data_IF_292282967696
#
_entry.id   IF_292282967696
#
_cell.length_a   1.000
_cell.length_b   1.000
_cell.length_c   1.000
_cell.angle_alpha   90.00
_cell.angle_beta   90.00
_cell.angle_gamma   90.00
#
_symmetry.space_group_name_H-M   'P 1'
#
loop_
_entity.id
_entity.type
_entity.pdbx_description
1 polymer ?
#
# COMPACT_ATOMS: atom_id res chain seq x y z
N UNK A 1 -11.73 53.27 2.66
CA UNK A 1 -10.55 52.61 2.38
C UNK A 1 -9.62 51.43 3.02
N UNK A 2 -10.65 51.07 4.05
CA UNK A 2 -10.76 49.76 5.31
C UNK A 2 -10.82 48.37 4.73
N UNK A 3 -11.80 48.21 4.05
CA UNK A 3 -12.56 47.25 3.68
C UNK A 3 -11.74 46.53 1.92
N UNK A 4 -10.77 47.63 1.47
CA UNK A 4 -10.06 46.98 0.66
C UNK A 4 -8.39 46.32 1.24
N UNK A 5 -8.34 46.49 2.56
CA UNK A 5 -6.81 46.23 2.95
C UNK A 5 -6.94 44.83 4.02
N UNK A 6 -8.58 44.76 4.16
CA UNK A 6 -8.56 43.35 4.56
C UNK A 6 -8.92 42.40 3.68
N UNK A 7 -9.42 42.32 2.35
CA UNK A 7 -9.81 41.87 1.42
C UNK A 7 -8.14 41.43 0.81
N UNK A 8 -7.21 42.12 0.86
CA UNK A 8 -5.98 41.94 0.33
C UNK A 8 -5.58 41.43 1.41
N UNK A 9 -5.24 40.93 2.68
CA UNK A 9 -5.22 40.00 3.55
C UNK A 9 -5.57 38.70 3.59
N UNK A 10 -6.65 38.41 3.14
CA UNK A 10 -7.22 37.25 3.18
C UNK A 10 -7.36 36.81 2.19
N UNK A 11 -7.11 37.33 0.76
CA UNK A 11 -6.54 36.57 -0.49
C UNK A 11 -5.16 36.01 -0.28
N UNK A 12 -3.79 37.11 0.35
CA UNK A 12 -3.00 36.71 0.92
C UNK A 12 -2.52 35.58 1.47
N UNK A 13 -3.58 35.54 2.45
CA UNK A 13 -3.96 34.51 3.98
C UNK A 13 -4.05 32.83 2.73
N UNK A 14 -4.78 33.42 2.15
CA UNK A 14 -5.57 31.53 1.12
C UNK A 14 -4.57 31.29 0.59
N UNK A 15 -3.44 32.61 -0.65
CA UNK A 15 -2.74 32.08 -1.24
C UNK A 15 -1.84 31.24 -0.63
N UNK A 16 -1.32 31.77 0.15
CA UNK A 16 0.11 31.19 1.64
C UNK A 16 -0.09 29.74 2.06
N UNK A 17 -2.13 30.25 2.48
CA UNK A 17 -2.61 28.58 3.02
C UNK A 17 -2.23 27.79 1.60
N UNK A 18 -2.44 28.32 0.28
CA UNK A 18 -3.00 27.16 -0.96
C UNK A 18 -1.27 26.86 -1.15
N UNK A 19 -0.67 27.66 -1.09
CA UNK A 19 0.83 27.38 -1.55
C UNK A 19 1.68 26.24 0.02
N UNK A 20 1.22 26.54 1.35
CA UNK A 20 1.65 25.69 2.24
C UNK A 20 0.91 24.37 1.72
N UNK A 21 -0.23 23.94 1.86
CA UNK A 21 -0.92 23.09 1.65
C UNK A 21 -0.07 22.22 0.22
N UNK A 22 0.10 22.62 -0.92
CA UNK A 22 0.07 22.40 -2.14
C UNK A 22 1.97 21.73 -1.88
N UNK A 23 3.09 22.63 -0.96
CA UNK A 23 4.17 21.76 -0.48
C UNK A 23 4.03 21.10 0.37
N UNK A 24 3.19 21.25 0.99
CA UNK A 24 2.82 20.35 2.52
C UNK A 24 2.25 18.66 1.63
N UNK A 25 1.33 18.84 0.48
CA UNK A 25 0.96 17.70 0.09
C UNK A 25 1.95 17.40 -1.12
N UNK A 26 2.89 18.07 -1.52
CA UNK A 26 4.12 17.94 -2.04
C UNK A 26 3.61 17.52 -3.51
N UNK A 27 2.17 18.60 -3.47
CA UNK A 27 1.78 18.59 -5.17
C UNK A 27 2.26 20.20 -6.10
N UNK A 28 3.68 20.18 -6.02
CA UNK A 28 4.45 21.46 -6.89
C UNK A 28 4.61 20.64 -8.19
N UNK A 29 5.02 21.42 -9.56
CA UNK A 29 5.48 20.43 -10.23
C UNK A 29 7.21 20.48 -10.42
N UNK A 30 7.33 19.60 -9.73
CA UNK A 30 8.92 19.11 -9.30
C UNK A 30 9.45 18.34 -10.64
N UNK A 31 11.04 19.23 -10.55
CA UNK A 31 11.67 18.48 -11.56
C UNK A 31 12.02 16.94 -11.53
N UNK A 32 12.19 16.68 -12.57
CA UNK A 32 12.43 14.76 -12.60
C UNK A 32 13.45 14.76 -11.50
N UNK A 33 14.48 15.05 -11.27
CA UNK A 33 15.77 15.33 -10.78
C UNK A 33 14.85 15.16 -9.03
N UNK A 34 14.22 15.91 -8.67
CA UNK A 34 13.09 15.56 -7.51
C UNK A 34 12.70 14.39 -7.03
N UNK A 35 11.78 14.18 -8.04
CA UNK A 35 11.29 12.56 -8.18
C UNK A 35 12.18 11.65 -7.94
N UNK A 36 13.66 11.74 -8.79
CA UNK A 36 14.10 10.80 -8.20
C UNK A 36 14.63 11.13 -6.75
N UNK A 37 15.22 11.87 -6.48
CA UNK A 37 15.92 12.29 -5.05
C UNK A 37 14.66 11.42 -3.98
N UNK A 38 13.48 11.77 -4.36
CA UNK A 38 12.24 11.30 -3.58
C UNK A 38 12.38 9.70 -3.23
N UNK A 39 12.22 9.58 -5.04
CA UNK A 39 12.52 7.50 -5.21
C UNK A 39 13.85 6.64 -4.22
N UNK A 40 14.90 7.93 -4.49
CA UNK A 40 16.50 6.83 -3.99
C UNK A 40 15.87 7.20 -2.20
N UNK A 41 15.37 8.14 -1.56
CA UNK A 41 14.83 8.62 -0.20
C UNK A 41 14.52 7.47 0.09
N UNK A 42 13.30 7.71 -0.34
CA UNK A 42 12.53 6.01 -0.17
C UNK A 42 13.11 4.40 -0.14
N UNK A 43 13.60 4.23 -0.89
CA UNK A 43 14.11 2.67 -1.24
C UNK A 43 15.54 3.10 -0.38
N UNK A 44 15.94 4.10 0.21
CA UNK A 44 16.78 4.64 1.60
C UNK A 44 15.83 4.19 2.37
N UNK A 45 14.71 4.36 2.77
CA UNK A 45 14.74 4.39 4.34
C UNK A 45 13.89 3.17 4.80
N UNK A 46 13.87 2.16 3.16
CA UNK A 46 13.29 0.61 2.90
C UNK A 46 14.56 -0.15 3.58
N UNK A 47 15.27 0.26 2.92
CA UNK A 47 16.70 -0.43 2.95
C UNK A 47 17.25 -0.18 4.94
N UNK A 48 17.44 0.62 4.87
CA UNK A 48 17.73 0.99 6.39
C UNK A 48 17.19 0.77 7.47
N UNK A 49 15.50 0.49 7.49
CA UNK A 49 14.85 -0.22 8.15
C UNK A 49 14.19 -1.55 7.93
N UNK A 50 14.87 -2.29 7.16
CA UNK A 50 14.58 -3.70 6.81
C UNK A 50 13.11 -4.25 6.63
N UNK A 51 12.38 -3.14 6.01
CA UNK A 51 11.04 -3.49 5.70
C UNK A 51 10.36 -4.37 4.52
N UNK A 52 11.25 -4.55 3.84
CA UNK A 52 10.13 -5.00 2.09
C UNK A 52 11.27 -5.96 1.56
N UNK A 53 12.54 -5.31 1.01
CA UNK A 53 13.00 -5.85 -0.10
C UNK A 53 14.42 -6.08 0.43
N UNK A 54 15.42 -7.21 -0.17
CA UNK A 54 16.59 -7.19 0.70
C UNK A 54 17.69 -6.78 -0.67
N UNK A 55 17.38 -6.93 -1.21
CA UNK A 55 17.60 -6.21 -2.97
C UNK A 55 17.52 -4.88 -3.14
N UNK A 56 16.45 -4.17 -2.33
CA UNK A 56 15.91 -2.81 -2.53
C UNK A 56 14.94 -3.37 -4.20
N UNK A 57 14.79 -2.21 -4.90
CA UNK A 57 14.64 -1.76 -6.67
C UNK A 57 15.48 -2.22 -7.41
N UNK A 58 16.82 -2.74 -7.09
CA UNK A 58 18.49 -3.19 -7.89
C UNK A 58 17.44 -4.73 -8.11
N UNK A 59 17.07 -5.45 -7.11
CA UNK A 59 16.52 -6.70 -7.52
C UNK A 59 17.52 -7.49 -8.02
N UNK A 60 18.81 -7.78 -7.93
CA UNK A 60 19.58 -8.44 -8.28
C UNK A 60 19.79 -9.82 -7.70
N UNK A 61 19.25 -10.57 -8.64
CA UNK A 61 19.34 -12.05 -7.73
C UNK A 61 20.71 -13.19 -8.10
N UNK A 62 21.90 -12.55 -8.74
CA UNK A 62 22.92 -13.44 -9.05
C UNK A 62 23.90 -12.81 -8.18
N UNK A 63 23.43 -11.88 -7.12
CA UNK A 63 24.72 -11.61 -6.34
C UNK A 63 24.45 -11.62 -4.74
N UNK A 64 25.40 -11.88 -3.80
CA UNK A 64 24.92 -12.47 -2.82
C UNK A 64 24.39 -10.81 -1.68
N UNK A 65 23.37 -11.51 -0.80
CA UNK A 65 22.60 -10.29 -0.16
C UNK A 65 23.83 -9.41 0.91
N UNK A 66 23.82 -8.35 0.87
CA UNK A 66 25.00 -7.65 1.75
C UNK A 66 24.64 -8.36 3.47
N UNK A 67 25.74 -8.49 3.68
CA UNK A 67 25.98 -8.84 5.16
C UNK A 67 24.83 -8.18 6.07
N UNK A 68 24.87 -6.82 5.89
CA UNK A 68 24.25 -5.66 7.21
C UNK A 68 22.84 -5.89 6.57
N UNK A 69 22.34 -5.99 5.54
CA UNK A 69 20.70 -6.29 5.11
C UNK A 69 20.57 -7.83 6.26
N UNK A 70 21.47 -8.47 5.57
CA UNK A 70 21.02 -10.31 6.17
C UNK A 70 21.12 -10.02 7.54
N UNK A 71 22.36 -9.32 8.51
CA UNK A 71 21.98 -9.44 9.54
C UNK A 71 20.81 -8.33 10.26
N UNK A 72 20.31 -7.19 9.75
CA UNK A 72 19.18 -7.09 10.05
C UNK A 72 17.94 -7.16 9.98
N UNK A 73 18.44 -7.85 8.88
CA UNK A 73 16.94 -8.98 8.74
C UNK A 73 16.76 -9.83 9.78
N UNK A 74 17.67 -10.58 10.24
CA UNK A 74 17.92 -11.89 11.43
C UNK A 74 17.35 -10.96 12.80
N UNK A 75 18.06 -9.96 12.89
CA UNK A 75 17.50 -9.05 14.07
C UNK A 75 15.74 -8.69 14.36
N UNK A 76 15.14 -8.26 13.05
CA UNK A 76 13.94 -8.04 13.35
C UNK A 76 12.96 -9.67 13.37
N UNK A 77 13.53 -10.68 12.73
CA UNK A 77 12.86 -11.60 12.87
C UNK A 77 12.87 -12.03 13.87
N UNK A 78 14.23 -12.58 15.29
CA UNK A 78 14.52 -12.31 16.70
C UNK A 78 13.52 -11.62 17.25
N UNK A 79 13.27 -10.37 17.09
CA UNK A 79 12.44 -9.31 18.09
C UNK A 79 10.56 -9.67 17.73
N UNK A 80 10.30 -9.80 16.34
CA UNK A 80 9.16 -10.95 16.33
C UNK A 80 8.80 -12.14 17.13
N UNK A 81 9.71 -13.08 16.97
CA UNK A 81 9.65 -14.13 17.32
C UNK A 81 9.82 -14.24 19.06
N UNK A 82 10.86 -13.07 19.56
CA UNK A 82 10.37 -13.05 20.83
C UNK A 82 9.17 -12.20 21.67
N UNK A 83 8.99 -11.30 20.72
CA UNK A 83 6.93 -10.97 20.98
C UNK A 83 5.86 -12.30 20.87
N UNK A 84 6.09 -12.89 19.72
CA UNK A 84 5.43 -13.88 19.63
C UNK A 84 5.59 -14.69 21.12
N UNK A 85 6.15 -15.47 21.01
CA UNK A 85 6.95 -16.19 22.43
C UNK A 85 5.99 -15.55 23.51
N UNK A 86 6.57 -14.50 23.77
CA UNK A 86 6.40 -13.22 24.93
C UNK A 86 4.35 -13.23 24.75
N UNK A 87 3.69 -12.84 24.03
CA UNK A 87 2.64 -12.84 24.06
C UNK A 87 2.05 -14.64 24.21
N UNK A 88 2.35 -15.21 23.51
CA UNK A 88 1.92 -16.62 23.84
C UNK A 88 2.00 -17.40 25.48
N UNK A 89 2.95 -16.69 26.12
CA UNK A 89 3.49 -17.30 27.03
C UNK A 89 2.48 -16.11 28.61
N UNK A 90 2.25 -14.68 27.75
CA UNK A 90 1.01 -14.39 29.01
C UNK A 90 0.06 -15.44 28.45
N UNK A 91 -0.73 -15.41 27.16
CA UNK A 91 -1.59 -16.67 27.39
C UNK A 91 -1.93 -18.07 27.63
N UNK A 92 -1.04 -18.51 28.04
CA UNK A 92 -0.60 -19.71 28.33
C UNK A 92 -0.54 -19.54 30.55
N UNK A 93 0.25 -18.85 31.10
CA UNK A 93 0.47 -18.91 32.32
C UNK A 93 0.19 -17.80 33.10
N UNK A 94 -1.36 -16.95 32.77
CA UNK A 94 -1.67 -15.80 33.14
C UNK A 94 -2.09 -15.74 34.57
N UNK A 95 -1.76 -16.90 35.36
CA UNK A 95 -1.62 -16.59 36.93
C UNK A 95 -0.41 -16.62 37.52
N UNK A 96 0.99 -16.43 36.77
CA UNK A 96 1.96 -16.55 37.10
C UNK A 96 2.64 -15.66 37.67
N UNK A 97 2.41 -14.54 39.11
CA UNK A 97 3.48 -13.23 38.84
C UNK A 97 4.63 -13.61 38.84
N UNK A 98 5.01 -14.15 39.25
CA UNK A 98 6.95 -14.64 38.78
C UNK A 98 6.93 -14.37 37.18
N UNK A 99 6.37 -14.62 36.19
CA UNK A 99 6.12 -14.60 34.77
C UNK A 99 5.65 -13.27 34.42
N UNK A 100 4.82 -12.70 34.66
CA UNK A 100 4.16 -11.02 35.07
C UNK A 100 5.53 -10.77 35.28
N UNK A 101 6.49 -10.43 36.20
CA UNK A 101 7.50 -9.46 36.64
C UNK A 101 9.03 -9.62 35.56
N UNK A 102 9.25 -11.15 35.11
CA UNK A 102 10.38 -11.19 34.91
C UNK A 102 9.79 -10.75 32.90
N UNK A 103 8.48 -10.95 32.22
CA UNK A 103 8.16 -10.65 30.98
C UNK A 103 7.86 -9.59 30.85
N UNK A 104 7.76 -8.79 32.05
CA UNK A 104 7.48 -7.39 32.00
C UNK A 104 5.86 -7.44 31.47
N UNK A 105 4.85 -8.30 31.65
CA UNK A 105 3.12 -8.11 31.75
C UNK A 105 2.67 -6.72 31.35
N UNK A 106 2.11 -6.02 29.98
CA UNK A 106 1.74 -5.24 30.05
C UNK A 106 0.14 -4.86 30.78
N UNK A 107 -0.10 -5.60 31.39
CA UNK A 107 -1.01 -5.76 32.07
C UNK A 107 -1.55 -6.39 33.51
N UNK A 108 -0.67 -6.25 34.48
CA UNK A 108 -0.66 -6.90 35.44
C UNK A 108 -1.99 -7.01 36.45
N UNK A 109 -2.55 -6.18 36.18
CA UNK A 109 -4.42 -5.96 37.12
C UNK A 109 -5.59 -5.91 36.11
N UNK A 110 -5.38 -6.02 34.85
CA UNK A 110 -6.65 -5.56 33.61
C UNK A 110 -7.45 -6.72 34.16
N UNK A 111 -8.84 -6.68 33.91
CA UNK A 111 -9.93 -7.37 34.07
C UNK A 111 -9.74 -8.73 32.84
N UNK A 112 -9.19 -9.90 33.77
CA UNK A 112 -8.41 -11.23 32.99
C UNK A 112 -9.26 -11.09 31.44
N UNK A 113 -10.43 -10.63 31.25
CA UNK A 113 -11.15 -11.02 30.12
C UNK A 113 -11.02 -9.92 28.81
N UNK A 114 -10.78 -8.80 29.51
CA UNK A 114 -10.48 -7.67 28.66
C UNK A 114 -8.98 -7.66 28.02
N UNK A 115 -8.10 -8.15 29.08
CA UNK A 115 -6.68 -8.40 28.85
C UNK A 115 -5.95 -9.27 27.78
N UNK A 116 -7.24 -10.64 27.95
CA UNK A 116 -7.20 -11.84 27.32
C UNK A 116 -7.15 -11.64 25.31
N UNK A 117 -8.19 -11.06 25.39
CA UNK A 117 -8.76 -10.36 23.64
C UNK A 117 -7.82 -9.48 23.97
N UNK A 118 -7.07 -8.66 24.05
CA UNK A 118 -5.98 -7.84 23.29
C UNK A 118 -4.65 -8.38 22.99
N UNK A 119 -4.72 -9.30 24.43
CA UNK A 119 -3.51 -10.29 23.51
C UNK A 119 -3.47 -11.35 22.59
N UNK A 120 -4.55 -12.02 21.98
CA UNK A 120 -5.09 -12.69 20.87
C UNK A 120 -4.95 -11.64 19.95
N UNK A 121 -5.68 -10.83 20.26
CA UNK A 121 -5.72 -9.32 18.98
C UNK A 121 -4.48 -9.17 18.57
N UNK A 122 -3.26 -8.72 19.32
CA UNK A 122 -2.13 -8.65 19.27
C UNK A 122 -1.36 -9.81 18.70
N UNK A 123 -1.61 -10.91 18.89
CA UNK A 123 -0.81 -12.43 18.65
C UNK A 123 -1.48 -12.43 17.18
N UNK A 124 -2.28 -12.63 16.89
CA UNK A 124 -2.97 -12.63 15.43
C UNK A 124 -2.63 -11.51 14.62
N UNK A 125 -2.43 -10.09 15.01
CA UNK A 125 -2.46 -9.25 13.79
C UNK A 125 -0.70 -9.15 13.94
N UNK A 126 0.32 -9.45 14.78
CA UNK A 126 1.85 -9.68 15.20
C UNK A 126 2.07 -11.03 13.84
N UNK A 127 1.60 -12.08 13.77
CA UNK A 127 1.16 -13.21 13.04
C UNK A 127 0.85 -12.70 11.35
N UNK A 128 -0.22 -12.27 11.16
CA UNK A 128 -0.48 -11.84 10.09
C UNK A 128 0.80 -11.26 9.14
N UNK A 129 1.06 -10.00 9.84
CA UNK A 129 1.98 -8.97 9.70
C UNK A 129 3.48 -9.96 9.31
N UNK A 130 3.91 -10.95 10.42
CA UNK A 130 5.24 -11.83 9.97
C UNK A 130 4.73 -12.26 8.73
N UNK A 131 3.57 -13.05 8.94
CA UNK A 131 3.67 -13.88 7.50
C UNK A 131 3.34 -13.24 6.24
N UNK A 132 3.12 -11.86 6.22
CA UNK A 132 2.76 -11.03 5.41
C UNK A 132 4.24 -10.44 4.64
N UNK A 133 4.86 -10.09 5.65
CA UNK A 133 6.81 -9.67 5.73
C UNK A 133 7.12 -11.14 5.62
N UNK A 134 7.34 -12.25 5.44
CA UNK A 134 8.32 -13.16 5.13
C UNK A 134 7.85 -13.97 3.87
N UNK A 135 6.21 -13.83 3.28
CA UNK A 135 5.76 -13.81 1.94
C UNK A 135 6.29 -13.27 0.71
N UNK A 136 6.51 -11.90 1.16
CA UNK A 136 7.12 -10.62 0.42
C UNK A 136 8.62 -10.99 0.29
N UNK A 137 9.27 -12.08 1.28
CA UNK A 137 11.02 -12.44 1.01
C UNK A 137 11.03 -13.18 0.49
N UNK A 138 9.72 -14.11 0.18
CA UNK A 138 10.24 -15.24 -0.67
C UNK A 138 9.58 -15.17 -2.26
N UNK A 139 8.59 -13.91 -2.46
CA UNK A 139 8.25 -14.04 -3.68
C UNK A 139 9.39 -12.57 -4.13
N UNK A 140 10.27 -12.31 -3.22
CA UNK A 140 11.20 -11.41 -3.97
C UNK A 140 12.25 -12.40 -4.42
N UNK A 141 12.70 -13.47 -3.52
CA UNK A 141 13.52 -14.49 -3.62
C UNK A 141 13.14 -15.51 -4.98
N UNK A 142 11.77 -15.51 -5.60
CA UNK A 142 11.17 -16.16 -6.45
C UNK A 142 11.31 -15.80 -7.70
N UNK A 143 11.72 -14.09 -7.65
CA UNK A 143 12.06 -13.45 -9.25
C UNK A 143 11.08 -12.78 -9.30
N UNK A 144 10.14 -13.01 -8.38
CA UNK A 144 8.33 -12.31 -8.88
C UNK A 144 8.60 -10.79 -8.98
N UNK A 145 9.18 -10.35 -8.34
CA UNK A 145 9.34 -8.87 -7.84
C UNK A 145 10.32 -7.90 -8.70
N UNK A 146 10.66 -8.97 -9.69
CA UNK A 146 11.61 -8.16 -10.99
C UNK A 146 11.28 -6.99 -11.51
N UNK A 147 9.59 -7.07 -11.49
CA UNK A 147 9.51 -5.49 -12.29
C UNK A 147 9.90 -4.67 -11.56
N UNK A 148 9.70 -4.58 -10.00
CA UNK A 148 10.34 -3.53 -9.23
C UNK A 148 11.77 -2.69 -9.87
N UNK A 149 12.07 -3.36 -10.64
CA UNK A 149 13.67 -3.03 -10.97
C UNK A 149 13.44 -1.50 -12.30
N UNK A 150 11.99 -1.52 -12.65
CA UNK A 150 11.77 -0.17 -13.74
C UNK A 150 12.25 1.03 -12.49
N UNK A 151 11.51 0.87 -11.79
CA UNK A 151 12.45 2.35 -10.82
C UNK A 151 13.22 2.36 -10.47
N UNK A 152 14.51 1.88 -10.25
CA UNK A 152 16.01 1.28 -10.33
C UNK A 152 16.45 2.73 -11.59
N UNK A 153 15.54 1.77 -12.44
CA UNK A 153 16.24 2.35 -13.65
C UNK A 153 15.59 3.94 -14.05
N UNK A 154 14.12 3.85 -13.48
CA UNK A 154 13.53 5.63 -13.43
C UNK A 154 14.37 6.30 -12.75
N UNK A 155 14.84 5.98 -11.15
CA UNK A 155 16.04 6.63 -10.62
C UNK A 155 17.39 6.97 -11.77
N UNK A 156 17.95 5.92 -12.26
CA UNK A 156 19.38 6.14 -13.20
C UNK A 156 18.92 6.94 -14.44
N UNK A 157 18.16 6.60 -15.11
CA UNK A 157 17.77 7.50 -16.57
C UNK A 157 17.11 8.31 -16.36
N UNK A 158 15.73 8.65 -15.28
CA UNK A 158 14.98 9.56 -15.70
C UNK A 158 14.04 9.14 -15.77
N UNK A 159 12.65 9.50 -15.67
CA UNK A 159 11.10 9.27 -16.24
C UNK A 159 10.61 9.49 -17.74
N UNK A 160 11.91 10.09 -18.41
CA UNK A 160 11.88 10.42 -19.95
C UNK A 160 12.47 9.67 -20.65
N UNK A 161 13.05 8.24 -19.82
CA UNK A 161 13.42 6.81 -20.42
C UNK A 161 12.80 6.46 -21.65
N UNK A 162 13.30 6.20 -22.71
CA UNK A 162 12.74 5.86 -24.01
C UNK A 162 11.84 4.42 -23.69
N UNK A 163 12.30 3.34 -22.88
CA UNK A 163 11.57 2.11 -22.80
C UNK A 163 10.52 2.57 -21.68
N UNK A 164 10.20 3.32 -20.93
CA UNK A 164 8.92 3.92 -20.16
C UNK A 164 7.86 4.12 -20.93
N UNK A 165 7.98 4.40 -22.38
CA UNK A 165 6.84 4.37 -23.54
C UNK A 165 5.83 5.95 -23.53
N UNK A 166 6.62 6.65 -22.01
CA UNK A 166 5.61 7.77 -22.42
C UNK A 166 5.56 8.41 -23.03
N UNK A 167 4.30 9.82 -23.39
CA UNK A 167 4.37 10.87 -24.29
C UNK A 167 4.71 11.96 -23.69
N UNK A 168 5.18 13.34 -23.51
CA UNK A 168 5.43 14.02 -22.77
C UNK A 168 4.17 14.37 -21.19
N UNK A 169 2.95 14.57 -21.48
CA UNK A 169 2.02 14.99 -21.08
C UNK A 169 1.57 13.36 -19.80
N UNK A 170 1.93 12.61 -20.23
CA UNK A 170 1.96 11.28 -19.74
C UNK A 170 3.39 11.32 -18.80
N UNK A 171 4.42 11.02 -19.35
CA UNK A 171 5.27 11.81 -18.43
C UNK A 171 5.24 12.72 -17.20
N UNK A 172 5.02 13.78 -17.53
CA UNK A 172 5.04 14.89 -16.59
C UNK A 172 3.58 14.58 -15.53
N UNK A 173 2.57 13.79 -15.74
CA UNK A 173 1.57 13.39 -15.32
C UNK A 173 2.07 12.35 -14.20
N UNK A 174 3.14 11.48 -14.42
CA UNK A 174 3.60 10.40 -13.76
C UNK A 174 4.07 10.71 -12.56
N UNK A 175 5.29 11.95 -13.58
CA UNK A 175 6.35 12.69 -12.26
C UNK A 175 5.72 13.43 -11.44
N UNK A 176 4.87 14.00 -11.73
CA UNK A 176 4.07 14.83 -10.59
C UNK A 176 3.28 13.56 -9.42
N UNK A 177 3.12 12.57 -9.83
CA UNK A 177 2.46 11.65 -9.16
C UNK A 177 2.98 10.67 -7.92
N UNK A 178 4.44 9.94 -8.58
CA UNK A 178 5.22 9.18 -8.42
C UNK A 178 6.05 10.14 -7.44
N UNK A 179 6.18 11.84 -7.86
CA UNK A 179 6.87 12.39 -6.47
C UNK A 179 6.05 12.65 -4.90
N UNK A 180 4.48 12.96 -5.89
CA UNK A 180 3.87 12.95 -4.50
C UNK A 180 3.56 11.47 -3.35
N UNK A 181 3.56 10.43 -4.59
CA UNK A 181 3.60 8.92 -4.06
C UNK A 181 4.97 8.47 -2.86
N UNK A 182 5.80 8.94 -2.92
CA UNK A 182 7.18 8.88 -2.57
C UNK A 182 8.11 9.60 -1.83
N UNK A 183 7.27 10.81 -1.53
CA UNK A 183 7.03 11.98 -0.52
C UNK A 183 6.63 11.64 0.41
N UNK A 184 5.05 11.40 0.36
CA UNK A 184 4.05 11.03 1.23
C UNK A 184 4.87 9.71 1.77
N UNK A 185 5.02 8.62 0.96
CA UNK A 185 5.27 7.71 1.26
C UNK A 185 6.69 7.33 2.36
N UNK A 186 7.98 8.29 2.39
CA UNK A 186 8.39 9.05 3.22
C UNK A 186 8.29 9.11 4.49
N UNK A 187 7.32 10.25 4.85
CA UNK A 187 6.95 10.82 5.33
C UNK A 187 6.08 10.13 6.15
N UNK A 188 5.30 8.93 5.94
CA UNK A 188 4.41 8.21 6.96
C UNK A 188 4.80 7.06 6.99
N UNK A 189 6.40 6.49 6.28
CA UNK A 189 7.57 5.62 6.96
C UNK A 189 7.92 6.08 8.35
N UNK A 190 7.98 7.21 8.55
CA UNK A 190 8.64 8.38 9.59
C UNK A 190 7.72 8.44 10.71
N UNK A 191 6.34 8.65 10.61
CA UNK A 191 4.98 8.54 11.29
C UNK A 191 4.62 7.40 12.02
N UNK A 192 4.95 6.47 11.44
CA UNK A 192 4.58 4.80 11.65
C UNK A 192 5.53 4.79 12.66
N UNK A 193 6.92 4.62 12.83
CA UNK A 193 7.87 5.07 14.07
C UNK A 193 7.11 5.88 14.81
N UNK A 194 7.28 6.89 14.86
CA UNK A 194 6.34 7.83 16.24
C UNK A 194 5.38 7.44 17.19
N UNK A 195 3.96 6.46 15.83
CA UNK A 195 2.87 5.87 16.09
C UNK A 195 3.09 4.78 16.91
N UNK A 196 3.98 4.36 16.29
CA UNK A 196 4.79 2.63 17.51
C UNK A 196 5.52 2.73 18.92
N UNK A 197 5.83 4.39 18.91
CA UNK A 197 7.08 4.60 19.93
C UNK A 197 5.38 4.98 20.96
N UNK A 198 4.36 6.00 20.21
CA UNK A 198 3.45 6.37 21.29
C UNK A 198 2.62 5.40 21.73
N UNK A 199 2.15 4.37 20.57
CA UNK A 199 1.48 3.56 20.69
C UNK A 199 1.95 2.16 22.39
N UNK A 200 3.29 2.09 22.02
CA UNK A 200 3.61 1.06 23.20
C UNK A 200 3.76 1.82 24.48
N UNK A 201 4.17 2.79 24.15
CA UNK A 201 4.30 4.01 25.57
C UNK A 201 2.72 4.54 26.06
N UNK A 202 2.18 4.46 25.64
CA UNK A 202 0.80 4.02 25.91
C UNK A 202 0.12 2.98 26.44
N UNK A 203 0.35 1.70 26.02
CA UNK A 203 0.32 0.66 26.21
C UNK A 203 0.67 0.18 27.92
N UNK A 204 2.09 0.36 27.92
CA UNK A 204 2.78 0.25 29.31
C UNK A 204 2.28 1.18 30.13
N UNK A 205 1.88 2.47 29.74
CA UNK A 205 1.65 3.43 31.14
C UNK A 205 0.06 3.81 31.63
N UNK A 206 -0.77 2.92 31.14
CA UNK A 206 -2.57 2.52 30.70
C UNK A 206 -2.43 1.97 32.18
N UNK A 207 -1.47 0.99 32.77
CA UNK A 207 -1.58 0.61 33.87
C UNK A 207 -0.54 0.29 34.99
N UNK A 208 -1.33 1.12 36.41
CA UNK A 208 -0.47 1.80 37.16
C UNK A 208 0.52 0.80 38.29
N UNK A 209 -0.17 -0.69 38.11
CA UNK A 209 0.49 -1.65 38.59
C UNK A 209 1.78 -1.97 38.23
N UNK A 210 1.91 -1.99 36.87
CA UNK A 210 3.21 -2.03 36.00
C UNK A 210 4.35 -1.45 36.44
N UNK A 211 4.17 -0.50 37.57
CA UNK A 211 5.39 0.68 37.95
C UNK A 211 5.70 0.13 39.65
N UNK A 212 4.99 -1.03 39.82
CA UNK A 212 5.08 -1.04 41.54
C UNK A 212 5.92 -1.29 41.89
N UNK A 213 7.03 -2.39 41.55
CA UNK A 213 7.92 -2.97 41.88
C UNK A 213 9.30 -2.37 40.52
N UNK A 214 10.78 -1.90 41.67
CA UNK A 214 11.96 -1.13 40.37
C UNK A 214 12.39 -2.43 39.45
N UNK A 215 12.12 -4.07 39.57
CA UNK A 215 12.58 -4.88 39.15
C UNK A 215 11.31 -4.99 38.04
N UNK A 216 10.36 -4.58 37.90
CA UNK A 216 9.51 -4.67 36.64
C UNK A 216 9.50 -3.91 35.95
N UNK A 217 10.31 -2.78 36.47
CA UNK A 217 10.47 -1.44 35.29
C UNK A 217 11.48 -1.65 34.28
N UNK A 218 13.18 -2.22 35.13
CA UNK A 218 13.84 -2.46 34.43
C UNK A 218 13.28 -3.46 33.48
N UNK A 219 12.88 -4.74 33.63
CA UNK A 219 12.33 -5.30 32.47
C UNK A 219 11.56 -4.80 31.65
N UNK A 220 10.61 -4.26 32.04
CA UNK A 220 9.62 -2.99 30.74
C UNK A 220 10.70 -2.25 30.12
N UNK A 221 11.61 -1.46 30.29
CA UNK A 221 12.50 -1.01 29.85
C UNK A 221 13.76 -1.47 28.95
N UNK A 222 14.59 -2.89 29.62
CA UNK A 222 14.76 -3.91 28.37
C UNK A 222 14.04 -3.95 27.09
N UNK A 223 11.93 -4.34 27.31
CA UNK A 223 11.60 -4.96 26.33
C UNK A 223 11.21 -3.77 25.44
N UNK A 224 10.91 -2.78 26.06
CA UNK A 224 10.16 -1.68 24.98
C UNK A 224 10.86 -1.11 23.73
N UNK A 225 12.39 -1.21 23.63
CA UNK A 225 12.96 -1.08 22.30
C UNK A 225 12.38 -2.14 21.26
N UNK A 226 12.46 -3.67 22.17
CA UNK A 226 11.87 -4.63 20.88
C UNK A 226 10.45 -4.55 20.32
N UNK A 227 9.87 -4.21 21.09
CA UNK A 227 8.23 -4.46 21.10
C UNK A 227 8.09 -3.19 19.65
N UNK A 228 8.28 -2.14 19.82
CA UNK A 228 8.84 -0.82 19.36
C UNK A 228 9.62 -1.25 17.89
N UNK A 229 10.30 -1.54 18.16
CA UNK A 229 11.42 -2.24 16.36
C UNK A 229 10.59 -3.61 15.74
N UNK A 230 9.87 -4.09 16.51
CA UNK A 230 8.63 -5.20 15.73
C UNK A 230 7.69 -4.64 15.28
N UNK A 231 6.66 -3.63 16.01
CA UNK A 231 5.47 -3.20 15.50
C UNK A 231 5.65 -2.32 14.58
N UNK A 232 7.26 -1.18 14.54
CA UNK A 232 7.28 -0.54 13.62
C UNK A 232 7.79 -0.74 12.18
N UNK A 233 8.16 -1.89 12.31
CA UNK A 233 8.77 -3.05 11.47
C UNK A 233 8.06 -3.10 10.45
N UNK A 234 6.94 -3.81 10.97
CA UNK A 234 6.16 -5.01 10.14
C UNK A 234 5.00 -3.80 9.86
N UNK A 235 4.18 -2.67 10.57
CA UNK A 235 3.79 -1.66 9.51
C UNK A 235 4.22 -1.11 8.40
N UNK A 236 5.54 -0.91 9.34
CA UNK A 236 6.47 0.03 7.73
C UNK A 236 6.09 -1.18 6.83
N UNK A 237 5.80 -2.79 6.66
CA UNK A 237 6.08 -3.54 6.24
C UNK A 237 5.24 -3.01 5.18
N UNK A 238 3.98 -3.22 5.67
CA UNK A 238 2.66 -3.45 4.99
C UNK A 238 2.56 -1.67 4.37
N UNK A 239 2.69 -0.96 4.71
CA UNK A 239 2.82 0.91 3.91
C UNK A 239 3.66 0.86 2.76
N UNK A 240 4.98 0.63 3.23
CA UNK A 240 5.95 0.22 2.20
C UNK A 240 5.40 -0.39 0.81
N UNK A 241 4.64 -1.62 0.64
CA UNK A 241 4.42 -2.66 -0.14
C UNK A 241 3.38 -1.70 -0.75
N UNK A 242 2.56 -0.97 0.07
CA UNK A 242 1.15 -0.81 -0.76
C UNK A 242 1.67 0.55 -1.56
N UNK A 243 2.79 1.43 -0.84
CA UNK A 243 3.29 2.35 -1.65
C UNK A 243 3.64 1.81 -3.11
N UNK A 244 4.62 0.92 -3.58
CA UNK A 244 5.07 0.54 -4.43
C UNK A 244 3.99 -0.12 -5.48
N UNK A 245 2.63 -0.95 -4.84
CA UNK A 245 1.74 -1.22 -5.54
C UNK A 245 0.84 -0.21 -5.64
N UNK A 246 0.98 1.37 -5.33
CA UNK A 246 0.26 2.40 -5.82
C UNK A 246 1.31 3.10 -7.17
N UNK A 247 2.39 3.04 -6.58
CA UNK A 247 3.33 3.41 -7.87
C UNK A 247 3.37 2.54 -8.70
N UNK A 248 3.00 1.41 -9.19
CA UNK A 248 3.08 0.01 -10.08
C UNK A 248 1.56 1.06 -10.79
N UNK A 249 0.61 0.81 -9.91
CA UNK A 249 -0.44 1.16 -10.57
C UNK A 249 -0.82 2.71 -11.62
N UNK A 250 0.37 3.75 -10.82
CA UNK A 250 0.85 5.02 -11.42
C UNK A 250 1.02 5.03 -12.92
N UNK A 251 2.20 4.00 -12.83
CA UNK A 251 2.79 3.54 -14.11
C UNK A 251 2.02 2.86 -15.10
N UNK A 252 1.17 1.92 -14.82
CA UNK A 252 1.07 1.42 -15.97
C UNK A 252 -0.37 2.63 -16.20
N UNK A 253 -0.86 3.39 -15.38
CA UNK A 253 -2.14 4.46 -15.94
C UNK A 253 -1.37 4.60 -17.10
N UNK A 254 -0.41 5.99 -16.33
CA UNK A 254 0.62 6.76 -17.78
C UNK A 254 0.83 6.25 -18.80
N UNK A 255 1.28 4.85 -19.09
CA UNK A 255 1.58 4.05 -20.31
C UNK A 255 0.24 4.08 -21.15
N UNK A 256 -1.01 3.36 -20.33
CA UNK A 256 -2.31 3.69 -20.80
C UNK A 256 -2.35 5.11 -21.28
N UNK A 257 -2.06 6.04 -20.59
CA UNK A 257 -2.90 7.62 -21.13
C UNK A 257 -1.72 7.77 -22.36
N UNK A 258 -0.28 7.30 -22.64
CA UNK A 258 -0.09 7.80 -23.58
C UNK A 258 -0.35 6.51 -25.00
N UNK A 259 -0.90 5.87 -24.54
CA UNK A 259 -1.59 4.82 -25.80
C UNK A 259 -3.06 5.63 -26.36
N UNK A 260 -3.75 5.90 -25.34
CA UNK A 260 -4.75 6.76 -25.41
C UNK A 260 -4.90 8.18 -26.15
N UNK A 261 -3.78 8.50 -25.91
CA UNK A 261 -3.82 10.33 -26.61
C UNK A 261 -3.06 9.37 -28.19
N UNK A 262 -1.86 8.94 -28.29
CA UNK A 262 -1.93 8.26 -29.89
C UNK A 262 -2.67 7.93 -30.77
N UNK A 263 -3.67 6.82 -30.26
CA UNK A 263 -5.38 6.55 -30.50
C UNK A 263 -5.84 7.86 -30.59
N UNK A 264 -5.78 8.78 -29.85
CA UNK A 264 -6.77 9.83 -30.28
C UNK A 264 -6.50 10.71 -31.02
N UNK A 265 -5.13 10.82 -31.39
CA UNK A 265 -3.95 11.71 -32.41
C UNK A 265 -4.43 10.67 -34.12
N UNK A 266 -4.51 9.69 -34.20
CA UNK A 266 -5.01 8.49 -35.16
C UNK A 266 -6.45 9.01 -35.49
N UNK A 267 -7.08 8.93 -34.74
CA UNK A 267 -8.39 9.45 -34.46
C UNK A 267 -9.21 10.72 -35.34
N UNK A 268 -7.85 11.85 -35.18
CA UNK A 268 -8.59 13.29 -35.71
C UNK A 268 -7.79 13.25 -37.21
N UNK A 269 -7.39 12.14 -37.86
CA UNK A 269 -6.95 11.71 -38.75
C UNK A 269 -8.18 11.03 -39.65
N UNK A 270 -8.38 11.77 -40.97
CA UNK A 270 -9.65 11.23 -42.21
C UNK A 270 -9.37 10.12 -42.73
N UNK A 271 -7.77 9.53 -42.52
CA UNK A 271 -7.59 8.30 -43.43
C UNK A 271 -6.71 8.10 -42.16
N UNK A 272 -6.61 6.50 -41.81
CA UNK A 272 -5.73 5.77 -41.21
C UNK A 272 -4.38 5.06 -42.06
N UNK A 273 -3.47 4.65 -42.31
CA UNK A 273 -2.03 3.82 -43.37
C UNK A 273 -2.56 2.32 -41.96
N UNK A 274 -2.58 1.74 -42.56
CA UNK A 274 -2.41 0.32 -42.23
C UNK A 274 -1.40 0.07 -41.62
N UNK A 275 -0.14 0.42 -41.76
CA UNK A 275 1.13 0.42 -41.08
C UNK A 275 0.96 0.90 -39.81
N UNK A 276 0.30 2.22 -39.64
CA UNK A 276 0.08 3.06 -38.25
C UNK A 276 -0.47 2.07 -37.48
N UNK A 277 -1.82 1.91 -38.13
CA UNK A 277 -2.59 0.64 -37.23
C UNK A 277 -2.19 -0.63 -36.69
N UNK A 278 -1.49 -1.19 -37.57
CA UNK A 278 -0.32 -2.20 -37.20
C UNK A 278 0.31 -1.78 -36.35
N UNK A 279 0.89 -0.99 -36.11
CA UNK A 279 1.76 -0.45 -35.17
C UNK A 279 1.39 -0.34 -33.78
N UNK A 280 0.20 0.41 -33.57
CA UNK A 280 -0.91 0.62 -32.71
C UNK A 280 -1.21 -0.39 -31.54
N UNK A 281 -1.56 -1.38 -32.86
CA UNK A 281 -1.85 -2.93 -32.16
C UNK A 281 -0.82 -3.73 -31.44
N UNK A 282 0.37 -3.98 -32.25
CA UNK A 282 1.77 -4.14 -31.54
C UNK A 282 1.76 -3.47 -29.97
N UNK A 283 1.71 -2.54 -30.12
CA UNK A 283 2.23 -1.40 -29.02
C UNK A 283 1.31 -1.76 -27.89
N UNK A 284 -0.28 -1.96 -27.99
CA UNK A 284 -1.39 -2.29 -27.27
C UNK A 284 -1.39 -3.69 -26.39
N UNK A 285 -0.75 -4.65 -27.57
CA UNK A 285 -0.75 -5.96 -27.66
C UNK A 285 0.43 -6.25 -26.41
N UNK A 286 1.41 -5.86 -26.48
CA UNK A 286 2.80 -6.08 -25.60
C UNK A 286 2.62 -5.42 -24.50
N UNK A 287 1.91 -4.27 -24.00
CA UNK A 287 1.62 -3.54 -22.99
C UNK A 287 0.79 -4.06 -22.40
N UNK A 288 -0.33 -5.07 -23.08
CA UNK A 288 -1.67 -6.01 -22.10
C UNK A 288 -0.88 -7.06 -21.46
N UNK A 289 -0.17 -7.63 -22.54
CA UNK A 289 0.63 -8.98 -21.87
C UNK A 289 1.82 -8.49 -20.85
N UNK A 290 2.19 -7.29 -20.97
CA UNK A 290 3.21 -6.83 -19.89
C UNK A 290 2.36 -6.33 -18.35
N UNK A 291 1.09 -6.43 -18.59
CA UNK A 291 0.31 -5.71 -17.56
C UNK A 291 -0.14 -7.47 -16.76
N UNK A 292 -0.78 -8.29 -17.52
CA UNK A 292 -1.20 -9.61 -17.44
C UNK A 292 0.10 -10.35 -16.83
N UNK A 293 1.59 -10.40 -17.43
CA UNK A 293 2.08 -11.19 -16.67
C UNK A 293 2.44 -10.38 -15.15
N UNK A 294 2.48 -9.20 -15.06
CA UNK A 294 3.01 -8.41 -13.62
C UNK A 294 1.92 -8.70 -13.04
N UNK A 295 0.46 -8.74 -13.13
CA UNK A 295 -0.73 -8.83 -12.09
C UNK A 295 -0.68 -10.65 -11.55
N UNK A 296 -0.58 -11.13 -12.98
CA UNK A 296 -0.22 -13.03 -12.30
C UNK A 296 0.93 -12.97 -11.51
N UNK A 297 1.73 -12.00 -11.41
CA UNK A 297 2.96 -12.45 -9.92
C UNK A 297 2.29 -12.09 -9.23
N UNK A 298 1.56 -11.21 -9.06
CA UNK A 298 1.09 -10.38 -7.81
C UNK A 298 -0.43 -11.02 -7.28
N UNK A 299 -0.74 -11.25 -7.79
CA UNK A 299 -2.77 -12.21 -7.50
C UNK A 299 -2.66 -12.51 -6.37
N UNK A 300 -1.70 -13.29 -5.70
CA UNK A 300 -2.11 -13.84 -4.48
C UNK A 300 -1.36 -12.84 -3.40
N UNK A 301 -0.56 -12.32 -3.87
CA UNK A 301 -0.08 -10.80 -3.00
C UNK A 301 -1.56 -10.20 -2.72
N UNK A 302 -2.01 -9.51 -3.41
CA UNK A 302 -3.71 -8.58 -3.94
C UNK A 302 -4.23 -9.20 -2.81
N UNK A 303 -4.44 -10.68 -2.88
CA UNK A 303 -5.31 -11.76 -2.38
C UNK A 303 -5.36 -11.88 -0.82
N UNK A 304 -4.07 -11.81 -0.80
CA UNK A 304 -3.71 -11.67 0.77
C UNK A 304 -3.72 -10.09 1.68
N UNK A 305 -3.74 -9.35 0.65
CA UNK A 305 -4.09 -7.75 0.93
C UNK A 305 -5.31 -7.26 1.01
N UNK A 306 -5.93 -7.71 0.08
CA UNK A 306 -7.21 -7.41 0.18
C UNK A 306 -8.30 -8.18 0.98
N UNK A 307 -7.98 -9.57 1.66
CA UNK A 307 -8.94 -10.98 2.39
C UNK A 307 -8.20 -10.39 3.65
N UNK A 308 -6.93 -11.24 4.08
CA UNK A 308 -6.60 -11.45 5.58
C UNK A 308 -6.14 -9.64 5.96
N UNK A 309 -5.75 -8.65 5.67
CA UNK A 309 -5.48 -7.26 5.64
C UNK A 309 -6.67 -6.41 6.25
N UNK A 310 -7.68 -6.26 4.87
CA UNK A 310 -9.10 -5.90 5.06
C UNK A 310 -9.92 -6.68 6.72
N UNK A 311 -9.73 -7.80 6.38
CA UNK A 311 -10.79 -8.50 7.67
C UNK A 311 -10.21 -8.64 8.97
N UNK A 312 -8.47 -8.34 8.95
CA UNK A 312 -7.56 -7.71 10.58
C UNK A 312 -8.61 -6.77 10.56
N UNK A 313 -8.38 -5.88 9.82
CA UNK A 313 -8.87 -4.18 10.30
C UNK A 313 -10.89 -3.95 10.47
N UNK A 314 -11.35 -5.27 9.62
CA UNK A 314 -12.78 -4.89 10.32
C UNK A 314 -13.00 -6.09 11.74
N UNK A 315 -11.82 -6.86 11.77
CA UNK A 315 -12.26 -7.33 13.41
C UNK A 315 -11.55 -6.53 14.54
N UNK A 316 -10.47 -5.39 14.22
CA UNK A 316 -10.26 -4.22 15.07
C UNK A 316 -11.09 -3.49 15.27
N UNK A 317 -11.67 -2.88 14.12
CA UNK A 317 -12.95 -1.59 14.51
C UNK A 317 -14.18 -2.13 15.14
N UNK A 318 -14.44 -3.83 15.28
CA UNK A 318 -15.60 -4.46 15.73
C UNK A 318 -15.39 -4.37 17.21
N UNK A 319 -14.06 -4.84 17.59
CA UNK A 319 -13.55 -4.79 19.25
C UNK A 319 -13.44 -3.74 19.79
N UNK A 320 -12.51 -2.56 18.91
CA UNK A 320 -12.33 -1.24 19.45
C UNK A 320 -13.60 -0.19 19.55
N UNK A 321 -14.67 -0.65 18.17
CA UNK A 321 -15.72 0.40 18.39
C UNK A 321 -16.71 -0.07 18.58
N UNK A 322 -17.04 -1.22 18.47
CA UNK A 322 -18.82 -1.68 18.93
C UNK A 322 -18.66 -2.60 20.09
N UNK A 323 -17.43 -2.92 20.74
CA UNK A 323 -17.63 -3.89 21.73
C UNK A 323 -16.68 -3.28 22.78
N UNK A 324 -16.09 -2.62 22.64
CA UNK A 324 -15.03 -1.57 23.09
C UNK A 324 -14.41 -2.18 24.32
N UNK A 325 -13.76 -3.23 23.61
CA UNK A 325 -13.43 -4.38 24.88
C UNK A 325 -11.60 -4.01 25.56
N UNK A 326 -11.25 -2.57 24.83
CA UNK A 326 -10.12 -1.62 25.24
C UNK A 326 -10.34 -0.20 26.41
N UNK A 327 -9.27 -0.30 27.07
CA UNK A 327 -9.48 0.76 27.82
C UNK A 327 -9.65 2.13 26.49
N UNK A 328 -10.16 3.20 27.28
CA UNK A 328 -10.49 4.30 25.57
C UNK A 328 -9.46 4.86 24.98
N UNK A 329 -7.85 4.97 25.82
CA UNK A 329 -7.34 5.32 25.07
C UNK A 329 -6.48 4.43 23.39
N UNK A 330 -6.47 3.07 24.05
CA UNK A 330 -6.28 2.28 23.28
C UNK A 330 -7.48 1.77 22.68
N UNK A 331 -8.86 2.05 22.72
CA UNK A 331 -9.96 1.49 21.83
C UNK A 331 -9.93 2.96 20.62
N UNK A 332 -9.75 4.26 21.14
CA UNK A 332 -9.32 5.35 20.28
C UNK A 332 -8.27 4.89 19.00
N UNK A 333 -7.13 4.86 19.48
CA UNK A 333 -6.06 4.26 18.93
C UNK A 333 -6.28 3.03 17.99
N UNK A 334 -6.92 2.14 18.14
CA UNK A 334 -7.27 0.63 17.46
C UNK A 334 -8.29 1.20 16.64
N UNK A 335 -9.14 1.91 16.59
CA UNK A 335 -9.86 2.06 16.09
C UNK A 335 -9.50 3.43 14.68
N UNK A 336 -8.95 4.20 15.47
CA UNK A 336 -8.03 5.08 14.16
C UNK A 336 -7.03 4.39 13.13
N UNK A 337 -6.71 3.18 13.63
CA UNK A 337 -5.82 2.26 12.89
C UNK A 337 -6.70 1.64 12.18
N UNK A 338 -7.57 0.72 12.40
CA UNK A 338 -8.52 0.08 11.77
C UNK A 338 -9.49 1.31 9.94
N UNK A 339 -9.82 2.23 10.61
CA UNK A 339 -10.31 3.14 9.53
C UNK A 339 -9.90 3.73 8.78
N UNK A 340 -8.03 4.05 9.36
CA UNK A 340 -6.94 4.15 8.12
C UNK A 340 -6.65 3.18 7.19
N UNK A 341 -6.57 1.65 7.67
CA UNK A 341 -6.33 0.70 6.83
C UNK A 341 -7.38 0.55 6.15
N UNK A 342 -8.78 0.73 6.29
CA UNK A 342 -9.81 0.87 5.27
C UNK A 342 -9.89 1.99 3.84
N UNK A 343 -9.53 3.49 5.02
CA UNK A 343 -9.39 4.41 3.41
C UNK A 343 -8.06 3.75 2.86
N UNK A 344 -6.83 3.48 3.20
CA UNK A 344 -6.00 2.92 2.32
C UNK A 344 -6.37 1.87 1.12
N UNK A 345 -6.79 0.90 1.75
CA UNK A 345 -7.47 -0.01 1.01
C UNK A 345 -8.12 0.39 0.45
N UNK A 346 -9.58 1.34 0.18
CA UNK A 346 -10.32 1.81 -0.73
C UNK A 346 -9.80 3.06 -1.66
N UNK A 347 -9.11 3.48 -1.63
CA UNK A 347 -8.09 4.49 -1.99
C UNK A 347 -7.45 3.72 -3.11
N UNK A 348 -6.68 2.88 -2.57
CA UNK A 348 -5.86 1.95 -3.71
C UNK A 348 -6.65 1.20 -4.67
N UNK A 349 -7.63 0.34 -4.38
CA UNK A 349 -8.61 -0.55 -5.09
C UNK A 349 -9.52 0.67 -6.39
N UNK A 350 -10.02 2.03 -5.68
CA UNK A 350 -10.91 2.49 -6.49
C UNK A 350 -9.39 3.33 -7.34
N UNK A 351 -8.20 3.61 -7.33
CA UNK A 351 -7.10 4.11 -7.85
C UNK A 351 -6.99 2.98 -9.13
N UNK A 352 -6.53 1.81 -8.50
CA UNK A 352 -6.77 0.38 -9.37
C UNK A 352 -7.62 0.37 -10.31
N UNK A 353 -9.06 0.68 -9.95
CA UNK A 353 -10.07 0.34 -11.21
C UNK A 353 -10.35 1.36 -12.03
N UNK A 354 -9.07 2.41 -12.16
CA UNK A 354 -9.05 3.23 -13.35
C UNK A 354 -8.23 2.90 -14.46
N UNK A 355 -7.63 1.47 -14.20
CA UNK A 355 -6.94 0.85 -15.18
C UNK A 355 -8.05 0.14 -16.12
N UNK A 356 -9.06 -0.31 -15.45
CA UNK A 356 -10.26 -1.34 -15.54
C UNK A 356 -11.17 0.29 -16.60
N UNK A 357 -11.95 1.36 -15.94
CA UNK A 357 -12.15 2.19 -17.10
C UNK A 357 -11.11 2.75 -18.22
N UNK A 358 -10.50 3.33 -18.38
CA UNK A 358 -9.43 3.46 -19.05
C UNK A 358 -9.49 2.87 -20.46
N UNK A 359 -8.97 1.44 -20.31
CA UNK A 359 -8.96 0.19 -20.86
C UNK A 359 -9.98 -0.11 -21.88
N UNK A 360 -11.49 0.20 -21.11
CA UNK A 360 -12.72 -0.39 -21.56
C UNK A 360 -13.26 0.95 -22.50
N UNK A 361 -12.73 2.20 -22.01
CA UNK A 361 -12.58 3.62 -23.10
C UNK A 361 -11.95 3.29 -24.50
N UNK A 362 -10.96 2.51 -24.52
CA UNK A 362 -9.82 2.11 -25.81
C UNK A 362 -10.78 1.46 -26.92
N UNK A 363 -11.94 0.69 -26.48
CA UNK A 363 -12.66 -0.14 -26.94
C UNK A 363 -13.72 0.70 -28.02
N UNK A 364 -14.38 1.77 -27.46
CA UNK A 364 -15.09 2.40 -28.44
C UNK A 364 -13.74 3.19 -29.76
N UNK A 365 -12.70 3.66 -29.40
CA UNK A 365 -11.80 4.02 -29.87
C UNK A 365 -11.47 3.10 -30.74
N UNK A 366 -11.22 1.61 -30.66
CA UNK A 366 -10.73 1.21 -31.56
C UNK A 366 -11.49 0.70 -32.48
N UNK A 367 -12.65 1.10 -32.64
CA UNK A 367 -13.91 0.98 -33.30
C UNK A 367 -13.62 2.24 -34.45
N UNK A 368 -13.56 2.98 -34.07
CA UNK A 368 -13.01 4.51 -34.79
C UNK A 368 -11.74 4.09 -35.58
N UNK A 369 -10.64 3.73 -35.04
CA UNK A 369 -9.59 3.42 -36.01
C UNK A 369 -9.86 1.93 -36.83
N UNK A 370 -10.51 1.17 -36.80
CA UNK A 370 -10.94 0.06 -37.56
C UNK A 370 -11.37 1.00 -38.72
N UNK A 371 -12.81 1.73 -38.28
CA UNK A 371 -13.80 2.08 -39.57
C UNK A 371 -12.82 3.49 -40.45
N UNK A 372 -11.92 4.14 -39.44
CA UNK A 372 -10.67 5.03 -40.30
C UNK A 372 -9.68 4.56 -41.40
N UNK A 373 -9.83 3.40 -41.65
CA UNK A 373 -8.82 2.22 -42.26
C UNK A 373 -9.67 1.75 -43.31
N UNK A 374 -9.21 2.70 -44.05
CA UNK A 374 -10.44 2.17 -45.79
C UNK A 374 -9.83 0.92 -46.26
N UNK A 375 -9.05 -0.06 -46.18
CA UNK A 375 -8.61 -0.81 -46.56
C UNK A 375 -8.52 -2.01 -45.72
N UNK A 376 -9.18 -3.07 -45.80
CA UNK A 376 -9.23 -4.61 -45.17
C UNK A 376 -7.67 -5.52 -45.13
N UNK A 377 -7.46 -5.80 -44.32
CA UNK A 377 -6.19 -5.77 -43.90
C UNK A 377 -5.88 -6.65 -42.28
N UNK A 378 -4.51 -7.55 -42.38
CA UNK A 378 -4.80 -8.28 -41.48
C UNK A 378 -4.29 -7.47 -40.14
N UNK A 379 -4.14 -5.89 -40.06
CA UNK A 379 -4.05 -5.06 -39.27
C UNK A 379 -5.63 -4.64 -38.44
N UNK A 380 -6.58 -4.96 -39.17
CA UNK A 380 -8.19 -4.78 -39.08
C UNK A 380 -8.41 -5.93 -38.50
N UNK A 381 -7.77 -7.06 -38.36
CA UNK A 381 -8.14 -8.37 -37.86
C UNK A 381 -7.90 -8.28 -36.32
N UNK A 382 -6.29 -7.49 -36.19
CA UNK A 382 -5.43 -7.64 -35.25
C UNK A 382 -6.23 -6.70 -34.41
N UNK A 383 -6.86 -5.52 -34.78
CA UNK A 383 -7.46 -4.73 -33.68
C UNK A 383 -9.04 -5.36 -33.39
N UNK A 384 -9.47 -6.08 -34.04
CA UNK A 384 -11.05 -6.73 -33.91
C UNK A 384 -10.25 -7.27 -32.45
N UNK A 385 -8.95 -8.28 -32.57
CA UNK A 385 -8.47 -9.19 -31.61
C UNK A 385 -8.19 -8.24 -30.15
N UNK A 386 -7.82 -7.05 -30.43
CA UNK A 386 -7.35 -6.02 -29.48
C UNK A 386 -8.87 -5.75 -28.92
N UNK A 387 -9.75 -5.41 -29.32
CA UNK A 387 -10.85 -5.34 -29.17
C UNK A 387 -11.79 -6.26 -28.07
N UNK A 388 -11.87 -7.77 -28.96
CA UNK A 388 -12.26 -8.61 -27.93
C UNK A 388 -11.36 -9.10 -26.69
N UNK A 389 -10.34 -9.04 -27.35
CA UNK A 389 -9.44 -8.52 -25.30
C UNK A 389 -9.86 -7.68 -24.19
N UNK A 390 -10.32 -6.53 -24.91
CA UNK A 390 -10.64 -5.31 -23.98
C UNK A 390 -12.22 -5.50 -23.60
N UNK A 391 -12.89 -6.68 -24.51
CA UNK A 391 -14.78 -6.47 -23.75
C UNK A 391 -14.37 -8.07 -22.80
N UNK A 392 -13.40 -9.03 -23.20
CA UNK A 392 -13.03 -10.16 -22.37
C UNK A 392 -13.77 -9.60 -20.92
N UNK A 393 -14.18 -10.55 -20.14
CA UNK A 393 -14.16 -10.76 -18.77
C UNK A 393 -13.32 -10.31 -17.70
N UNK A 394 -11.96 -10.37 -19.00
CA UNK A 394 -10.67 -10.50 -17.88
C UNK A 394 -10.23 -8.79 -17.78
N UNK A 395 -10.33 -7.66 -18.28
CA UNK A 395 -10.02 -6.78 -18.13
C UNK A 395 -9.87 -5.76 -16.79
N UNK A 396 -9.05 -6.29 -15.84
CA UNK A 396 -8.79 -5.96 -14.39
C UNK A 396 -7.37 -6.23 -13.84
N UNK A 397 -7.76 -5.40 -13.07
CA UNK A 397 -6.40 -6.28 -11.67
C UNK A 397 -7.06 -7.43 -11.27
N UNK A 398 -6.19 -8.45 -11.24
CA UNK A 398 -6.83 -9.58 -10.73
C UNK A 398 -6.40 -9.86 -9.25
N UNK A 399 -7.65 -10.09 -8.09
CA UNK A 399 -7.25 -10.62 -6.86
C UNK A 399 -7.26 -11.94 -6.96
N UNK A 400 -5.96 -12.59 -6.54
CA UNK A 400 -5.58 -14.33 -6.89
C UNK A 400 -6.68 -14.97 -8.17
N UNK A 401 -7.87 -16.17 -7.59
CA UNK A 401 -8.53 -16.78 -8.80
C UNK A 401 -9.98 -16.09 -8.30
N UNK A 402 -10.66 -15.11 -7.56
CA UNK A 402 -11.40 -14.65 -6.90
C UNK A 402 -12.74 -13.54 -7.64
N UNK A 403 -11.93 -12.31 -8.20
CA UNK A 403 -12.30 -11.39 -8.42
C UNK A 403 -10.84 -10.41 -9.30
N UNK A 404 -12.07 -9.53 -9.75
CA UNK A 404 -11.06 -8.66 -10.42
C UNK A 404 -11.49 -6.84 -9.61
N UNK A 405 -10.71 -6.07 -9.38
CA UNK A 405 -10.92 -5.08 -9.15
C UNK A 405 -11.11 -4.04 -10.41
N UNK A 406 -12.74 -3.60 -10.41
CA UNK A 406 -13.31 -2.96 -10.92
C UNK A 406 -13.60 -2.02 -10.28
N UNK A 407 -14.11 -0.48 -10.98
CA UNK A 407 -15.20 0.28 -9.92
C UNK A 407 -16.44 -0.27 -9.26
N UNK A 408 -17.19 -1.42 -9.69
CA UNK A 408 -18.15 -1.52 -8.80
C UNK A 408 -17.46 -2.83 -7.64
N UNK A 409 -16.04 -3.49 -7.64
CA UNK A 409 -15.49 -4.00 -6.83
C UNK A 409 -15.45 -2.87 -5.34
N UNK A 410 -14.85 -1.64 -6.17
CA UNK A 410 -14.23 -0.49 -4.85
C UNK A 410 -16.01 0.02 -4.11
N UNK A 411 -16.76 -0.33 -4.56
CA UNK A 411 -18.10 0.43 -4.03
C UNK A 411 -18.84 -1.35 -3.15
N UNK A 412 -18.37 -2.11 -3.51
CA UNK A 412 -18.77 -3.75 -3.18
C UNK A 412 -18.08 -4.06 -2.07
N UNK A 413 -16.62 -3.42 -2.15
CA UNK A 413 -16.10 -3.64 -0.68
C UNK A 413 -16.16 -3.27 -0.15
N UNK A 414 -15.83 -1.07 0.06
CA UNK A 414 -17.04 -0.66 1.17
C UNK A 414 -18.04 -0.82 2.02
N UNK A 415 -19.40 -1.52 0.84
CA UNK A 415 -20.61 -1.91 1.22
C UNK A 415 -20.05 -3.52 2.25
N UNK A 416 -19.50 -4.66 1.88
CA UNK A 416 -19.35 -5.62 1.98
C UNK A 416 -18.93 -5.48 3.93
N UNK A 417 -17.60 -4.15 3.90
CA UNK A 417 -17.22 -4.12 5.21
C UNK A 417 -18.17 -3.77 6.02
N UNK A 418 -18.43 -2.47 5.58
CA UNK A 418 -19.50 -2.32 6.44
C UNK A 418 -20.57 -2.87 6.97
N UNK A 419 -21.22 -3.85 6.17
CA UNK A 419 -22.57 -5.60 6.27
C UNK A 419 -21.40 -6.14 7.50
N UNK A 420 -20.34 -6.46 7.05
CA UNK A 420 -19.92 -7.52 7.69
C UNK A 420 -19.03 -7.20 9.27
N UNK A 421 -18.79 -5.97 9.50
CA UNK A 421 -18.49 -5.16 11.30
C UNK A 421 -20.17 -5.49 11.69
N UNK A 422 -21.30 -4.54 10.52
CA UNK A 422 -22.99 -4.77 11.58
C UNK A 422 -23.24 -5.93 11.66
N UNK A 423 -22.96 -7.29 10.79
CA UNK A 423 -23.87 -8.21 11.13
C UNK A 423 -23.09 -9.23 12.14
N UNK A 424 -21.53 -8.79 12.01
CA UNK A 424 -20.73 -9.46 13.15
C UNK A 424 -21.69 -8.75 14.45
N UNK A 425 -21.88 -7.15 14.66
CA UNK A 425 -22.33 -6.45 15.37
C UNK A 425 -23.08 -7.35 16.40
N UNK A 426 -24.45 -7.45 14.97
CA UNK A 426 -25.82 -7.82 15.42
C UNK A 426 -25.36 -9.33 16.54
N UNK A 427 -24.75 -10.23 15.46
CA UNK A 427 -25.05 -11.60 16.35
C UNK A 427 -24.38 -11.98 17.02
N UNK A 428 -22.81 -11.23 17.27
CA UNK A 428 -22.28 -11.29 18.49
C UNK A 428 -23.14 -10.92 19.93
N UNK A 429 -23.85 -9.45 19.38
CA UNK A 429 -24.58 -9.33 20.49
C UNK A 429 -25.54 -9.61 21.05
N UNK A 430 -26.29 -10.57 19.88
CA UNK A 430 -27.52 -11.60 20.56
C UNK A 430 -26.80 -12.63 21.44
N UNK A 431 -25.34 -13.22 20.86
CA UNK A 431 -24.45 -14.23 22.29
C UNK A 431 -23.93 -13.75 23.13
N UNK A 432 -23.80 -12.44 23.67
CA UNK A 432 -23.29 -12.08 25.04
C UNK A 432 -24.59 -11.38 25.74
#
# INVERSE_FOLDING_TARGET
MTGNFERLKILYFVQYSKSFFYKFLAWTGESDSETRKSLAHFDSLNKLTFISLRGGQKQEYDKPIARKVWIGNWIVRIAILLTLIRINLFLYFDESGQMDLYLANPFPDSKRQKSTFLLILGDVTVGIFFFLREYCHYIERSGYLITLRIFFNIRNHGIYWKPLKFNAKSAQSFNKIVHLIMTQGARLLITVWFYSIALIIVFHTNYPAAYSTGVHIFFILCIIPSEIVTLASLINGLVSLGIYLWTFIALFNAQLEAIRDEIKTCLRRCSLSPVELRRINERVILFMNEIEQTYRRLDYLHLFLMALIATQADFMLLLSLIFKLFPDSINSLITMGGITVHFFLVIGSYWASSYCTKTLSMHGRYTGLILNTKVNCSARFKALEVQNRINARQTGIAIGNLCLITPLFALLFILENINFIMLLAVNIRTLV
#
